data_IF_030714277710
#
_entry.id   IF_030714277710
#
_cell.length_a   1.000
_cell.length_b   1.000
_cell.length_c   1.000
_cell.angle_alpha   90.00
_cell.angle_beta   90.00
_cell.angle_gamma   90.00
#
_symmetry.space_group_name_H-M   'P 1'
#
loop_
_entity.id
_entity.type
_entity.pdbx_description
1 polymer ?
#
# COMPACT_ATOMS: atom_id res chain seq x y z
N UNK A 1 7.04 26.53 -15.25
CA UNK A 1 8.48 26.56 -15.60
C UNK A 1 8.59 25.00 -15.07
N UNK A 2 9.53 24.67 -16.40
CA UNK A 2 9.45 23.41 -17.00
C UNK A 2 11.39 22.92 -16.28
N UNK A 3 11.90 22.03 -15.39
CA UNK A 3 12.97 21.49 -15.05
C UNK A 3 13.48 20.10 -15.58
N UNK A 4 14.80 20.30 -16.09
CA UNK A 4 15.59 19.12 -16.70
C UNK A 4 16.17 18.16 -15.75
N UNK A 5 16.95 18.54 -14.57
CA UNK A 5 17.24 18.24 -13.60
C UNK A 5 17.07 18.63 -12.33
N UNK A 6 17.50 17.91 -10.98
CA UNK A 6 17.19 18.61 -9.56
C UNK A 6 18.07 17.98 -9.49
N UNK A 7 19.27 18.52 -7.89
CA UNK A 7 20.39 18.21 -7.83
C UNK A 7 20.43 18.25 -5.90
N UNK A 8 21.44 18.24 -5.19
CA UNK A 8 21.42 18.36 -3.96
C UNK A 8 23.05 19.23 -4.05
N UNK A 9 23.12 20.52 -3.81
CA UNK A 9 24.76 20.76 -3.14
C UNK A 9 24.85 21.55 -1.99
N UNK A 10 25.63 21.63 -0.83
CA UNK A 10 26.59 22.24 0.13
C UNK A 10 25.40 23.47 0.72
N UNK A 11 24.70 24.16 -0.07
CA UNK A 11 23.59 25.46 0.15
C UNK A 11 21.91 24.97 -0.31
N UNK A 12 21.96 23.20 -0.11
CA UNK A 12 20.26 23.38 -0.56
C UNK A 12 20.23 22.69 -1.25
N UNK A 13 18.71 22.28 -1.85
CA UNK A 13 18.80 21.69 -3.09
C UNK A 13 18.31 22.74 -4.27
N UNK A 14 18.62 22.35 -5.42
CA UNK A 14 18.60 23.75 -6.67
C UNK A 14 17.41 22.56 -7.83
N UNK A 15 17.35 23.35 -8.94
CA UNK A 15 17.07 22.66 -10.17
C UNK A 15 17.23 23.63 -11.28
N UNK A 16 17.49 22.78 -12.45
CA UNK A 16 18.04 23.39 -13.13
C UNK A 16 16.85 23.47 -14.06
N UNK A 17 16.40 24.18 -14.74
CA UNK A 17 15.45 24.72 -15.56
C UNK A 17 15.83 24.45 -17.49
N UNK A 18 14.88 24.24 -18.38
CA UNK A 18 15.29 23.49 -19.72
C UNK A 18 16.24 24.82 -20.17
N UNK A 19 16.27 25.85 -19.81
CA UNK A 19 16.93 27.11 -20.23
C UNK A 19 18.33 27.45 -19.60
N UNK A 20 18.29 26.64 -18.97
CA UNK A 20 19.82 26.40 -18.26
C UNK A 20 19.89 27.10 -16.63
N UNK A 21 18.94 28.05 -16.62
CA UNK A 21 18.46 28.81 -15.26
C UNK A 21 18.66 27.74 -14.35
N UNK A 22 19.56 28.28 -12.74
CA UNK A 22 19.48 27.97 -11.76
C UNK A 22 18.99 28.17 -10.69
N UNK A 23 17.73 27.38 -10.55
CA UNK A 23 16.55 27.55 -9.00
C UNK A 23 16.77 27.10 -8.27
N UNK A 24 17.06 28.27 -6.79
CA UNK A 24 16.93 27.37 -5.64
C UNK A 24 15.44 26.83 -5.29
N UNK A 25 14.89 25.62 -4.63
CA UNK A 25 14.43 24.84 -4.34
C UNK A 25 14.05 24.89 -2.95
N UNK A 26 12.87 24.92 -2.81
CA UNK A 26 12.47 24.60 -1.23
C UNK A 26 12.47 23.20 -0.95
N UNK A 27 13.10 22.36 0.37
CA UNK A 27 12.87 21.31 0.92
C UNK A 27 11.62 21.49 1.66
N UNK A 28 10.67 20.39 1.36
CA UNK A 28 9.55 20.35 2.45
C UNK A 28 9.97 18.73 2.98
N UNK A 29 10.04 19.27 4.67
CA UNK A 29 10.54 17.98 5.15
C UNK A 29 9.23 17.19 5.63
N UNK A 30 9.76 15.56 5.52
CA UNK A 30 8.51 14.66 5.55
C UNK A 30 7.59 14.52 7.15
N UNK A 31 6.24 14.89 6.78
CA UNK A 31 5.57 15.28 7.39
C UNK A 31 4.31 13.89 7.40
N UNK A 32 2.92 13.97 7.62
CA UNK A 32 1.84 13.41 6.64
C UNK A 32 2.43 12.94 5.16
N UNK A 33 2.67 13.82 4.65
CA UNK A 33 3.08 13.37 3.22
C UNK A 33 4.76 13.39 2.87
N UNK A 34 4.75 12.80 1.75
CA UNK A 34 6.06 12.28 1.38
C UNK A 34 6.89 14.35 1.01
N UNK A 35 8.31 13.60 1.41
CA UNK A 35 8.98 14.76 1.28
C UNK A 35 9.20 15.61 -0.01
N UNK A 36 9.14 16.70 -0.32
CA UNK A 36 9.38 17.05 -1.67
C UNK A 36 10.04 18.56 -1.80
N UNK A 37 10.07 18.69 -3.36
CA UNK A 37 11.22 20.19 -3.44
C UNK A 37 9.56 21.34 -4.05
N UNK A 38 9.76 22.38 -3.77
CA UNK A 38 8.72 23.69 -4.34
C UNK A 38 9.73 24.35 -4.90
N UNK A 39 9.16 24.89 -6.04
CA UNK A 39 9.79 25.92 -6.41
C UNK A 39 9.24 27.81 -5.79
N UNK A 40 9.54 28.66 -5.78
CA UNK A 40 9.04 29.68 -5.47
C UNK A 40 7.52 30.16 -5.89
N UNK A 41 7.13 29.45 -6.66
CA UNK A 41 5.24 29.55 -6.68
C UNK A 41 4.69 28.89 -5.94
N UNK A 42 5.60 27.74 -5.18
CA UNK A 42 4.65 27.03 -4.68
C UNK A 42 4.56 25.30 -5.41
N UNK A 43 4.68 24.90 -6.51
CA UNK A 43 4.62 24.33 -7.39
C UNK A 43 5.36 23.01 -6.99
N UNK A 44 5.01 21.86 -6.86
CA UNK A 44 6.11 20.49 -6.81
C UNK A 44 6.55 20.13 -7.85
N UNK A 45 7.84 19.99 -7.55
CA UNK A 45 8.75 20.20 -8.65
C UNK A 45 9.70 18.82 -8.73
N UNK A 46 9.92 18.45 -7.28
CA UNK A 46 10.58 17.29 -7.14
C UNK A 46 9.64 16.34 -5.86
N UNK A 47 9.84 15.11 -5.54
CA UNK A 47 9.59 14.09 -4.85
C UNK A 47 10.46 13.15 -4.31
N UNK A 48 10.86 12.82 -3.12
CA UNK A 48 11.47 11.52 -2.79
C UNK A 48 10.62 10.18 -2.50
N UNK A 49 11.15 9.28 -3.04
CA UNK A 49 10.70 7.40 -3.78
C UNK A 49 10.09 7.49 -2.29
N UNK A 50 8.90 7.11 -1.36
CA UNK A 50 9.07 6.09 -0.24
C UNK A 50 9.29 5.33 -0.17
N UNK A 51 10.32 4.23 -1.28
CA UNK A 51 10.66 2.98 -1.05
C UNK A 51 12.50 3.09 -1.43
N UNK A 52 12.44 3.59 -2.17
CA UNK A 52 14.19 3.92 -2.12
C UNK A 52 14.88 5.13 -1.42
N UNK A 53 13.75 5.87 -1.59
CA UNK A 53 14.39 7.03 -1.15
C UNK A 53 14.84 8.30 -1.95
N UNK A 54 15.08 7.62 -3.58
CA UNK A 54 16.08 8.76 -4.09
C UNK A 54 14.87 10.13 -4.29
N UNK A 55 15.71 11.77 -4.43
CA UNK A 55 14.92 12.47 -4.41
C UNK A 55 14.84 13.10 -6.28
N UNK A 56 13.64 13.19 -6.64
CA UNK A 56 13.87 13.16 -8.47
C UNK A 56 12.61 14.19 -8.82
N UNK A 57 12.33 14.35 -10.08
CA UNK A 57 11.69 15.14 -10.74
C UNK A 57 10.11 14.68 -10.58
N UNK A 58 9.09 15.37 -10.09
CA UNK A 58 7.84 15.18 -9.72
C UNK A 58 7.12 15.42 -10.83
N UNK A 59 7.29 14.43 -11.98
CA UNK A 59 6.75 14.64 -13.62
C UNK A 59 6.19 12.87 -13.66
N UNK A 60 4.92 12.92 -14.64
CA UNK A 60 4.95 11.23 -14.80
C UNK A 60 5.90 10.62 -15.36
N UNK A 61 7.52 11.48 -15.63
CA UNK A 61 7.65 10.37 -16.29
C UNK A 61 8.33 9.38 -15.27
N UNK A 62 8.62 9.88 -13.92
CA UNK A 62 9.44 9.48 -12.83
C UNK A 62 8.35 8.66 -11.78
N UNK A 63 7.53 8.88 -11.59
CA UNK A 63 6.29 8.55 -11.00
C UNK A 63 4.97 8.17 -11.82
N UNK A 64 4.20 7.44 -11.73
CA UNK A 64 2.78 7.48 -12.17
C UNK A 64 1.68 7.75 -11.62
N UNK A 65 0.60 8.37 -12.46
CA UNK A 65 -0.06 9.27 -11.82
C UNK A 65 -1.53 8.92 -11.40
N UNK A 66 -1.47 9.87 -9.96
CA UNK A 66 -2.50 9.63 -9.19
C UNK A 66 -3.52 10.31 -8.67
N UNK A 67 -4.52 10.86 -9.21
CA UNK A 67 -5.09 12.04 -8.90
C UNK A 67 -6.01 12.37 -7.40
N UNK A 68 -5.62 11.49 -6.31
CA UNK A 68 -5.85 11.05 -5.09
C UNK A 68 -4.68 11.43 -4.37
N UNK A 69 -3.66 11.18 -4.82
CA UNK A 69 -2.37 11.37 -4.44
C UNK A 69 -1.47 12.84 -4.07
N UNK A 70 -0.42 12.91 -3.06
CA UNK A 70 0.03 14.31 -3.30
C UNK A 70 0.31 14.83 -4.64
N UNK A 71 -0.21 15.97 -5.20
CA UNK A 71 0.70 16.47 -6.51
C UNK A 71 0.38 15.26 -7.82
N UNK A 72 -1.20 14.92 -7.26
CA UNK A 72 -1.19 14.24 -8.76
C UNK A 72 -0.19 13.09 -9.03
N UNK A 73 0.43 12.18 -8.17
CA UNK A 73 1.61 11.14 -8.28
C UNK A 73 1.57 10.45 -7.49
N UNK A 74 1.98 9.05 -7.57
CA UNK A 74 2.13 8.46 -6.81
C UNK A 74 3.65 8.25 -6.21
N UNK A 75 3.31 7.86 -4.85
CA UNK A 75 4.79 8.28 -3.68
C UNK A 75 5.66 7.18 -3.87
N UNK A 76 5.24 6.25 -4.61
CA UNK A 76 6.80 5.19 -5.32
C UNK A 76 7.27 5.78 -6.82
N UNK A 77 8.50 5.62 -7.42
CA UNK A 77 9.08 6.14 -8.43
C UNK A 77 8.63 4.75 -9.34
N UNK A 78 8.89 5.14 -10.54
CA UNK A 78 8.48 4.06 -11.31
C UNK A 78 9.05 2.80 -11.76
N UNK A 79 10.41 2.71 -11.39
CA UNK A 79 11.73 1.62 -11.13
C UNK A 79 10.94 1.09 -10.21
N UNK A 80 10.87 1.75 -9.01
CA UNK A 80 10.29 0.87 -7.49
C UNK A 80 9.04 -0.07 -8.22
N UNK A 81 8.38 0.28 -9.21
CA UNK A 81 7.08 -0.24 -9.51
C UNK A 81 7.74 -1.10 -10.22
N UNK A 82 8.37 -1.10 -11.13
CA UNK A 82 8.72 -2.14 -11.91
C UNK A 82 9.06 -3.35 -10.99
N UNK A 83 10.71 -2.75 -10.05
CA UNK A 83 11.08 -4.14 -9.72
C UNK A 83 10.01 -4.68 -8.66
N UNK A 84 8.51 -4.01 -8.21
CA UNK A 84 7.33 -4.73 -7.63
C UNK A 84 6.75 -5.59 -8.71
N UNK A 85 7.02 -5.48 -9.73
CA UNK A 85 5.90 -5.75 -10.84
C UNK A 85 6.46 -7.05 -10.66
N UNK A 86 8.05 -7.11 -11.31
CA UNK A 86 9.01 -8.28 -11.91
C UNK A 86 8.59 -9.17 -10.74
N UNK A 87 8.58 -9.30 -9.37
CA UNK A 87 8.38 -9.85 -8.20
C UNK A 87 7.49 -10.39 -8.05
N UNK A 88 6.25 -9.62 -8.22
CA UNK A 88 4.83 -10.31 -8.02
C UNK A 88 4.52 -11.66 -9.53
N UNK A 89 5.47 -10.80 -10.80
CA UNK A 89 5.18 -11.85 -11.84
C UNK A 89 5.37 -13.28 -11.65
N UNK A 90 7.08 -13.45 -11.25
CA UNK A 90 7.19 -14.61 -10.12
C UNK A 90 6.54 -15.47 -8.99
N UNK A 91 5.73 -14.94 -8.52
CA UNK A 91 4.99 -15.65 -7.56
C UNK A 91 5.51 -14.97 -6.21
N UNK A 92 6.11 -14.39 -6.32
CA UNK A 92 6.86 -14.05 -5.06
C UNK A 92 6.19 -12.51 -4.30
N UNK A 93 6.87 -12.59 -3.05
CA UNK A 93 6.34 -11.19 -2.60
C UNK A 93 7.35 -10.48 -2.45
N UNK A 94 8.05 -8.89 -2.24
CA UNK A 94 9.20 -8.51 -2.19
C UNK A 94 9.81 -8.62 -1.03
N UNK A 95 9.32 -9.39 -0.04
CA UNK A 95 10.08 -10.10 1.13
C UNK A 95 10.56 -11.65 1.11
N UNK A 96 10.52 -11.86 -0.45
CA UNK A 96 11.22 -13.11 -0.67
C UNK A 96 9.96 -14.59 -0.56
N UNK A 97 8.85 -14.29 0.89
CA UNK A 97 8.04 -15.54 0.25
C UNK A 97 6.82 -15.48 -0.46
N UNK A 98 6.29 -16.49 -0.57
CA UNK A 98 5.24 -16.61 -1.58
C UNK A 98 4.04 -15.47 -1.80
N UNK A 99 3.94 -15.34 -2.99
CA UNK A 99 3.18 -14.39 -2.80
C UNK A 99 1.36 -14.86 -2.00
N UNK A 100 0.77 -14.05 -1.04
CA UNK A 100 -0.60 -14.54 -0.34
C UNK A 100 -1.43 -14.92 -1.39
N UNK A 101 -1.58 -16.12 -2.10
CA UNK A 101 -3.08 -16.35 -2.87
C UNK A 101 -4.34 -15.53 -2.18
N UNK A 102 -5.26 -15.06 -2.66
CA UNK A 102 -6.20 -14.38 -2.13
C UNK A 102 -6.89 -15.78 -1.49
N UNK A 103 -7.26 -15.65 0.09
CA UNK A 103 -8.13 -16.31 0.49
C UNK A 103 -9.26 -16.45 -0.55
N UNK A 104 -10.10 -17.32 -0.73
CA UNK A 104 -11.44 -17.56 -1.20
C UNK A 104 -12.18 -16.36 -0.50
N UNK A 105 -13.15 -15.97 -0.98
CA UNK A 105 -14.09 -15.11 0.15
C UNK A 105 -14.88 -16.26 0.84
N UNK A 106 -15.81 -15.93 2.32
CA UNK A 106 -16.56 -17.07 2.22
C UNK A 106 -17.74 -16.91 1.95
N UNK A 107 -17.89 -17.76 1.44
CA UNK A 107 -19.49 -18.35 0.67
C UNK A 107 -20.20 -17.91 2.31
N UNK A 108 -21.39 -17.66 1.76
CA UNK A 108 -22.52 -17.41 2.71
C UNK A 108 -23.70 -18.04 2.12
N UNK A 109 -24.96 -18.66 2.59
CA UNK A 109 -25.97 -18.95 2.49
C UNK A 109 -26.69 -18.80 3.59
N UNK A 110 -27.73 -17.83 2.77
CA UNK A 110 -29.08 -17.01 3.79
C UNK A 110 -30.32 -17.45 3.97
N UNK A 111 -31.07 -17.71 5.15
CA UNK A 111 -32.28 -17.90 4.77
C UNK A 111 -33.70 -16.87 4.22
N UNK A 112 -34.45 -16.95 4.08
CA UNK A 112 -35.38 -16.34 3.81
C UNK A 112 -35.89 -15.14 4.94
N UNK A 113 -35.24 -15.19 5.65
CA UNK A 113 -35.04 -13.98 7.16
C UNK A 113 -34.50 -13.47 7.20
N UNK A 114 -33.19 -13.22 6.04
CA UNK A 114 -32.16 -12.87 5.86
C UNK A 114 -31.10 -13.19 6.72
N UNK A 115 -31.15 -14.79 7.37
CA UNK A 115 -30.13 -14.82 8.63
C UNK A 115 -29.15 -15.99 7.81
N UNK A 116 -27.89 -15.70 7.88
CA UNK A 116 -26.95 -16.69 7.78
C UNK A 116 -26.64 -18.08 8.26
N UNK A 117 -27.18 -19.08 7.49
CA UNK A 117 -27.18 -20.09 8.24
C UNK A 117 -25.86 -20.98 8.05
N UNK A 118 -25.30 -21.07 6.78
CA UNK A 118 -23.78 -21.73 6.66
C UNK A 118 -23.20 -20.94 5.80
N UNK A 119 -21.95 -20.64 6.18
CA UNK A 119 -20.85 -20.57 5.94
C UNK A 119 -19.18 -21.13 5.62
N UNK A 120 -18.99 -20.75 4.68
CA UNK A 120 -17.54 -21.61 4.07
C UNK A 120 -16.56 -21.15 4.97
N UNK A 121 -15.63 -21.72 5.32
CA UNK A 121 -14.55 -20.97 6.52
C UNK A 121 -13.18 -21.15 5.68
N UNK A 122 -12.82 -19.75 5.21
CA UNK A 122 -11.62 -19.48 4.21
C UNK A 122 -10.42 -19.67 4.96
N UNK A 123 -10.21 -20.16 5.67
CA UNK A 123 -9.41 -21.02 6.43
C UNK A 123 -9.03 -22.37 6.02
N UNK A 124 -9.61 -23.16 6.35
CA UNK A 124 -10.32 -24.70 6.14
C UNK A 124 -10.88 -25.13 4.57
N UNK A 125 -11.75 -24.26 4.05
CA UNK A 125 -12.31 -24.60 2.87
C UNK A 125 -13.55 -25.22 3.01
N UNK A 126 -14.01 -25.78 4.11
CA UNK A 126 -15.38 -26.42 4.72
C UNK A 126 -16.04 -25.13 4.85
N UNK A 127 -17.67 -25.92 4.27
CA UNK A 127 -18.65 -25.53 4.64
C UNK A 127 -19.26 -25.59 6.01
N UNK A 128 -19.77 -24.74 6.77
CA UNK A 128 -20.22 -25.29 8.46
C UNK A 128 -21.18 -24.45 8.66
N UNK A 129 -22.42 -24.70 9.65
CA UNK A 129 -23.58 -24.12 10.62
C UNK A 129 -22.98 -22.94 10.97
N UNK A 130 -24.14 -21.90 10.99
CA UNK A 130 -24.20 -20.62 12.30
C UNK A 130 -23.42 -20.91 13.62
N UNK A 131 -23.85 -22.06 14.06
CA UNK A 131 -23.18 -22.39 15.31
C UNK A 131 -21.70 -22.71 15.48
N UNK A 132 -21.23 -23.09 14.31
CA UNK A 132 -19.83 -23.71 14.55
C UNK A 132 -19.14 -22.09 14.45
N UNK A 133 -19.56 -20.67 14.22
CA UNK A 133 -18.81 -19.88 14.07
C UNK A 133 -18.99 -18.98 15.65
N UNK A 134 -17.95 -18.11 16.16
CA UNK A 134 -18.51 -17.32 17.03
C UNK A 134 -19.24 -15.92 16.86
N UNK A 135 -19.53 -15.51 17.72
CA UNK A 135 -20.41 -14.29 17.28
C UNK A 135 -19.54 -12.91 16.80
N UNK A 136 -19.78 -12.55 16.16
CA UNK A 136 -18.99 -10.74 15.63
C UNK A 136 -19.69 -9.85 15.11
N UNK A 137 -20.33 -8.79 16.16
CA UNK A 137 -21.27 -7.65 15.93
C UNK A 137 -21.03 -6.62 14.63
N UNK A 138 -19.67 -6.30 14.47
CA UNK A 138 -19.07 -5.40 13.37
C UNK A 138 -19.29 -6.37 11.89
N UNK A 139 -19.58 -7.81 11.66
CA UNK A 139 -19.82 -8.29 10.73
C UNK A 139 -21.01 -8.39 10.01
N UNK A 140 -21.08 -8.31 8.53
CA UNK A 140 -23.02 -8.10 8.42
C UNK A 140 -23.59 -9.71 8.73
N UNK A 141 -23.07 -10.37 8.88
CA UNK A 141 -23.59 -11.75 9.23
C UNK A 141 -23.54 -11.94 10.68
N UNK A 142 -23.47 -10.75 11.12
CA UNK A 142 -23.01 -11.23 12.84
C UNK A 142 -22.38 -12.19 13.21
N UNK A 143 -21.44 -13.31 12.31
CA UNK A 143 -20.56 -14.19 12.96
C UNK A 143 -18.86 -14.08 12.02
N UNK A 144 -18.23 -14.77 13.23
CA UNK A 144 -16.56 -14.62 13.10
C UNK A 144 -16.28 -15.42 11.14
N UNK A 145 -14.84 -14.78 11.04
CA UNK A 145 -14.69 -14.66 9.18
C UNK A 145 -14.25 -16.37 9.77
N UNK A 146 -14.14 -16.37 10.79
CA UNK A 146 -13.22 -18.50 10.32
C UNK A 146 -13.76 -18.85 11.42
N UNK A 147 -14.07 -20.71 11.22
CA UNK A 147 -14.85 -21.26 12.02
C UNK A 147 -14.46 -21.48 13.51
N UNK A 148 -14.86 -22.14 14.51
CA UNK A 148 -13.95 -22.14 16.04
C UNK A 148 -13.01 -22.52 15.95
N UNK A 149 -13.00 -23.59 15.46
CA UNK A 149 -11.88 -24.71 15.04
C UNK A 149 -10.68 -24.12 14.29
N UNK A 150 -10.62 -23.31 13.15
CA UNK A 150 -9.09 -22.05 12.86
C UNK A 150 -9.14 -21.13 13.62
N UNK A 151 -10.09 -20.53 14.23
CA UNK A 151 -9.84 -19.71 14.98
C UNK A 151 -9.04 -19.88 16.34
N UNK A 152 -9.35 -21.28 16.83
CA UNK A 152 -8.56 -21.38 18.11
C UNK A 152 -7.26 -22.14 18.00
N UNK A 153 -7.04 -22.63 16.64
CA UNK A 153 -5.46 -22.82 16.02
C UNK A 153 -4.90 -22.06 15.68
N UNK A 154 -5.46 -20.71 15.39
CA UNK A 154 -4.32 -19.37 14.90
C UNK A 154 -4.33 -18.66 16.53
N UNK A 155 -5.13 -19.00 17.26
CA UNK A 155 -4.76 -18.09 18.85
C UNK A 155 -3.63 -18.67 19.59
N UNK A 156 -3.42 -19.80 19.12
CA UNK A 156 -2.59 -20.60 19.46
C UNK A 156 -1.31 -20.41 18.69
N UNK A 157 -1.04 -19.87 17.40
CA UNK A 157 0.18 -19.88 17.00
C UNK A 157 0.72 -18.53 16.80
N UNK A 158 -0.26 -16.89 17.63
CA UNK A 158 -0.10 -15.95 17.86
C UNK A 158 0.59 -15.45 19.70
N UNK A 159 0.60 -16.94 20.30
CA UNK A 159 1.52 -16.46 21.46
C UNK A 159 2.81 -16.62 21.45
N UNK A 160 3.58 -15.53 20.70
CA UNK A 160 5.00 -15.66 21.12
C UNK A 160 5.69 -16.54 22.54
N UNK A 161 6.48 -17.34 22.87
CA UNK A 161 6.70 -17.63 24.27
C UNK A 161 7.36 -16.80 24.93
N UNK A 162 6.62 -16.78 25.84
CA UNK A 162 6.50 -15.26 26.86
C UNK A 162 8.51 -15.28 27.14
N UNK A 163 9.16 -14.82 26.77
CA UNK A 163 10.46 -14.09 27.32
C UNK A 163 10.71 -14.30 28.56
#
# INVERSE_FOLDING_TARGET
>A
MEYKWIYQSVNGWYGETVNGDQVKLKLVPKGRKTEHLKDSTGNVVGKRCSKCGKMTLATAEYFRADNRAHAGLQQKCKNCHARWDEVNLVGRSIKGGPVRTQRPKAVRIYNDEGLCTFKVCPCCGEGKEREEYAKHSRNPDGLQTYCKKCQAENAKKEKPEAI
#
